data_IF_366543977376
#
_entry.id   IF_366543977376
#
_cell.length_a   1.000
_cell.length_b   1.000
_cell.length_c   1.000
_cell.angle_alpha   90.00
_cell.angle_beta   90.00
_cell.angle_gamma   90.00
#
_symmetry.space_group_name_H-M   'P 1'
#
loop_
_entity.id
_entity.type
_entity.pdbx_description
1 polymer ?
#
# COMPACT_ATOMS: atom_id res chain seq x y z
N UNK A 1 20.19 8.83 15.54
CA UNK A 1 18.62 8.64 15.68
C UNK A 1 18.15 9.03 14.37
N UNK A 2 17.90 10.35 13.72
CA UNK A 2 17.63 10.61 12.42
C UNK A 2 17.58 9.88 11.36
N UNK A 3 18.67 8.68 10.88
CA UNK A 3 18.80 7.74 10.10
C UNK A 3 18.04 6.22 10.51
N UNK A 4 17.91 6.10 11.76
CA UNK A 4 17.12 4.80 12.14
C UNK A 4 15.64 5.30 11.89
N UNK A 5 15.22 6.15 12.13
CA UNK A 5 13.77 6.90 11.84
C UNK A 5 13.59 6.72 10.22
N UNK A 6 14.52 7.37 9.14
CA UNK A 6 14.17 7.27 7.77
C UNK A 6 14.27 6.06 7.33
N UNK A 7 14.92 4.97 8.38
CA UNK A 7 14.66 3.61 7.92
C UNK A 7 13.65 2.73 7.73
N UNK A 8 13.14 3.37 9.31
CA UNK A 8 11.62 2.16 9.51
C UNK A 8 10.72 3.51 8.82
N UNK A 9 10.73 4.51 8.74
CA UNK A 9 9.20 5.29 7.32
C UNK A 9 9.65 4.83 6.24
N UNK A 10 10.43 4.64 5.91
CA UNK A 10 10.92 3.88 4.30
C UNK A 10 10.25 2.73 4.27
N UNK A 11 10.61 1.51 5.35
CA UNK A 11 9.96 0.86 5.29
C UNK A 11 8.38 0.41 5.60
N UNK A 12 7.66 1.27 6.61
CA UNK A 12 6.62 1.38 6.75
C UNK A 12 5.73 1.84 5.00
N UNK A 13 6.38 2.73 4.54
CA UNK A 13 5.87 3.08 3.11
C UNK A 13 5.77 1.86 2.17
N UNK A 14 7.14 1.43 2.05
CA UNK A 14 7.41 -0.09 1.23
C UNK A 14 6.13 -0.93 1.73
N UNK A 15 6.26 -1.25 2.84
CA UNK A 15 5.13 -2.61 3.18
C UNK A 15 3.85 -2.14 3.12
N UNK A 16 3.09 -1.10 3.32
CA UNK A 16 2.43 -0.92 3.26
C UNK A 16 1.17 -0.47 1.64
N UNK A 17 2.57 0.06 0.56
CA UNK A 17 2.46 -0.23 -0.40
C UNK A 17 2.01 -1.87 -1.36
N UNK A 18 2.99 -2.66 -0.92
CA UNK A 18 2.90 -3.89 -1.21
C UNK A 18 1.57 -4.46 -0.82
N UNK A 19 0.99 -4.00 0.57
CA UNK A 19 -0.22 -4.68 1.24
C UNK A 19 -1.53 -4.05 0.74
N UNK A 20 -1.26 -2.72 0.24
CA UNK A 20 -2.62 -2.02 -1.21
C UNK A 20 -2.55 -2.94 -2.02
N UNK A 21 -1.54 -3.18 -2.92
CA UNK A 21 -1.43 -3.64 -4.11
C UNK A 21 -1.99 -4.93 -4.42
N UNK A 22 -1.82 -5.64 -3.37
CA UNK A 22 -2.46 -7.19 -3.23
C UNK A 22 -3.49 -6.82 -2.40
N UNK A 23 -4.41 -6.23 -1.59
CA UNK A 23 -5.73 -5.98 -1.02
C UNK A 23 -6.08 -6.00 -2.53
N UNK A 24 -5.76 -5.13 -3.55
CA UNK A 24 -6.45 -4.21 -4.40
C UNK A 24 -6.33 -5.62 -5.92
N UNK A 25 -5.74 -6.59 -5.69
CA UNK A 25 -5.19 -7.36 -6.66
C UNK A 25 -4.78 -6.87 -8.25
N UNK A 26 -3.45 -5.90 -7.60
CA UNK A 26 -2.96 -5.00 -8.75
C UNK A 26 -4.10 -3.89 -9.51
N UNK A 27 -5.19 -4.29 -9.18
CA UNK A 27 -5.82 -2.92 -9.59
C UNK A 27 -5.76 -1.06 -8.86
N UNK A 28 -6.18 -0.57 -9.23
CA UNK A 28 -6.23 0.91 -8.76
C UNK A 28 -7.21 0.91 -8.19
N UNK A 29 -7.53 1.93 -6.78
CA UNK A 29 -8.51 1.82 -5.74
C UNK A 29 -9.75 1.85 -6.48
N UNK A 30 -10.24 2.74 -7.34
CA UNK A 30 -11.82 3.01 -8.13
C UNK A 30 -11.89 1.97 -9.00
N UNK A 31 -11.08 1.30 -9.48
CA UNK A 31 -10.95 0.28 -10.38
C UNK A 31 -11.86 -1.11 -9.27
N UNK A 32 -11.11 -1.04 -8.24
CA UNK A 32 -11.10 -2.47 -7.25
C UNK A 32 -12.84 -1.97 -6.58
N UNK A 33 -12.81 -0.85 -6.76
CA UNK A 33 -14.66 -0.32 -5.82
C UNK A 33 -15.36 -0.50 -6.94
N UNK A 34 -15.45 -0.48 -8.21
CA UNK A 34 -16.58 0.03 -9.14
C UNK A 34 -17.13 -1.94 -9.17
N UNK A 35 -15.46 -2.74 -9.45
CA UNK A 35 -16.24 -4.20 -9.16
C UNK A 35 -16.68 -5.06 -8.24
N UNK A 36 -16.43 -4.19 -7.16
CA UNK A 36 -16.83 -5.33 -5.46
C UNK A 36 -18.07 -4.52 -5.25
N UNK A 37 -18.83 -3.42 -5.46
CA UNK A 37 -19.79 -3.37 -5.25
C UNK A 37 -20.72 -3.59 -6.31
N UNK A 38 -21.01 -5.07 -6.24
CA UNK A 38 -21.95 -5.80 -7.25
C UNK A 38 -23.30 -5.48 -5.88
#
# INVERSE_FOLDING_TARGET
>A
NAHVIQIVENYIKYYNNIRIQTKLNSQSPVKYRQLTVK
#
